data_IF_195571860858
#
_entry.id   IF_195571860858
#
_cell.length_a   1.000
_cell.length_b   1.000
_cell.length_c   1.000
_cell.angle_alpha   90.00
_cell.angle_beta   90.00
_cell.angle_gamma   90.00
#
_symmetry.space_group_name_H-M   'P 1'
#
loop_
_entity.id
_entity.type
_entity.pdbx_description
1 polymer ?
#
# COMPACT_ATOMS: atom_id res chain seq x y z
N UNK A 1 -11.54 -15.73 41.77
CA UNK A 1 -11.09 -14.34 42.08
C UNK A 1 -9.84 -14.75 43.18
N UNK A 2 -8.63 -14.77 42.35
CA UNK A 2 -7.86 -14.33 43.48
C UNK A 2 -6.53 -13.31 42.79
N UNK A 3 -7.08 -11.97 43.56
CA UNK A 3 -5.87 -10.77 43.24
C UNK A 3 -4.91 -10.95 43.54
N UNK A 4 -3.73 -10.70 42.79
CA UNK A 4 -2.36 -10.39 43.17
C UNK A 4 -1.73 -9.28 42.28
N UNK A 5 -1.91 -8.34 43.58
CA UNK A 5 -0.82 -7.45 43.44
C UNK A 5 0.55 -7.52 43.97
N UNK A 6 1.82 -6.79 43.20
CA UNK A 6 2.84 -6.96 43.86
C UNK A 6 3.30 -5.73 42.71
N UNK A 7 4.15 -4.81 43.99
CA UNK A 7 4.32 -3.33 43.36
C UNK A 7 5.81 -2.93 42.86
N UNK A 8 5.85 -1.96 42.37
CA UNK A 8 6.67 -0.61 42.11
C UNK A 8 8.53 -0.86 42.17
N UNK A 9 8.43 -0.46 40.79
CA UNK A 9 10.05 0.59 41.09
C UNK A 9 10.32 1.22 39.78
N UNK A 10 10.47 2.58 40.64
CA UNK A 10 10.76 3.33 39.91
C UNK A 10 11.94 3.86 39.59
N UNK A 11 12.84 4.19 38.58
CA UNK A 11 14.06 4.31 38.56
C UNK A 11 14.31 5.56 37.26
N UNK A 12 14.96 6.71 37.95
CA UNK A 12 14.86 7.97 37.02
C UNK A 12 15.70 8.37 36.38
N UNK A 13 16.11 9.21 35.35
CA UNK A 13 16.60 10.46 34.38
C UNK A 13 18.44 10.29 34.63
N UNK A 14 19.19 10.31 33.48
CA UNK A 14 19.65 11.13 33.31
C UNK A 14 19.80 11.77 31.82
N UNK A 15 19.97 12.89 31.80
CA UNK A 15 20.39 14.81 30.43
C UNK A 15 21.49 14.28 30.42
N UNK A 16 22.37 14.35 28.98
CA UNK A 16 23.68 14.86 28.71
C UNK A 16 23.32 15.74 27.53
N UNK A 17 23.66 16.87 27.65
CA UNK A 17 23.88 18.36 26.91
C UNK A 17 25.03 18.05 26.10
N UNK A 18 25.05 18.36 25.20
CA UNK A 18 26.43 17.79 24.44
C UNK A 18 27.00 19.20 23.48
N UNK A 19 27.12 20.25 23.96
CA UNK A 19 27.84 21.71 23.27
C UNK A 19 29.33 21.81 23.07
N UNK A 20 29.78 22.43 21.69
CA UNK A 20 31.11 22.79 21.17
C UNK A 20 31.14 22.13 20.00
N UNK A 21 31.62 23.29 19.14
CA UNK A 21 32.09 24.35 19.08
C UNK A 21 32.35 25.33 17.81
N UNK A 22 32.32 26.61 17.65
CA UNK A 22 32.84 27.21 16.97
C UNK A 22 34.33 27.42 16.56
N UNK A 23 34.42 27.20 15.40
CA UNK A 23 35.70 28.26 14.71
C UNK A 23 35.68 28.44 13.23
N UNK A 24 35.40 29.84 13.14
CA UNK A 24 36.11 30.53 11.63
C UNK A 24 37.39 30.97 11.63
N UNK A 25 37.93 30.59 10.55
CA UNK A 25 38.86 31.66 10.22
C UNK A 25 39.20 31.18 8.26
N UNK A 26 39.04 32.25 7.67
CA UNK A 26 39.60 31.90 6.15
C UNK A 26 41.23 31.72 6.16
N UNK A 27 41.51 31.01 4.99
CA UNK A 27 42.77 32.09 4.04
C UNK A 27 42.94 30.84 2.84
N UNK A 28 42.70 31.78 1.75
CA UNK A 28 43.28 31.28 0.18
C UNK A 28 44.53 30.14 -0.23
N UNK A 29 44.57 29.14 -0.63
CA UNK A 29 45.46 29.10 -1.58
C UNK A 29 45.34 28.04 -2.81
N UNK A 30 45.10 28.77 -4.06
CA UNK A 30 45.08 27.56 -5.58
C UNK A 30 46.08 26.58 -5.59
N UNK A 31 45.31 25.22 -5.67
CA UNK A 31 46.35 24.57 -6.70
C UNK A 31 45.18 24.27 -7.83
N UNK A 32 45.20 24.39 -9.12
CA UNK A 32 44.24 23.72 -10.38
C UNK A 32 45.33 22.36 -10.57
N UNK A 33 44.28 21.04 -10.61
CA UNK A 33 44.24 19.95 -11.48
C UNK A 33 42.84 19.56 -11.96
N UNK A 34 43.28 19.36 -13.44
CA UNK A 34 42.24 19.49 -14.69
C UNK A 34 42.82 17.68 -14.61
N UNK A 35 41.85 17.24 -13.48
CA UNK A 35 41.72 15.83 -13.50
C UNK A 35 40.45 15.73 -14.16
N UNK A 36 40.22 14.88 -15.82
CA UNK A 36 39.42 14.77 -16.86
C UNK A 36 38.36 13.99 -15.59
N UNK A 37 37.26 14.40 -14.92
CA UNK A 37 36.27 13.46 -14.50
C UNK A 37 35.77 12.92 -15.90
N UNK A 38 35.90 11.52 -15.93
CA UNK A 38 35.30 10.33 -16.35
C UNK A 38 33.65 10.64 -15.34
N UNK A 39 33.26 11.39 -16.67
CA UNK A 39 31.59 11.33 -16.28
C UNK A 39 31.49 9.96 -16.51
N UNK A 40 31.58 9.34 -15.27
CA UNK A 40 30.54 7.89 -14.90
C UNK A 40 29.04 8.60 -15.13
N UNK A 41 28.51 8.27 -15.94
CA UNK A 41 27.04 7.92 -16.20
C UNK A 41 26.85 7.22 -15.55
N UNK A 42 26.28 7.53 -13.86
CA UNK A 42 25.63 6.42 -13.59
C UNK A 42 24.31 6.68 -14.08
N UNK A 43 24.05 5.86 -14.87
CA UNK A 43 22.33 5.41 -15.63
C UNK A 43 22.05 5.54 -14.12
N UNK A 44 20.95 6.79 -13.38
CA UNK A 44 20.28 6.67 -12.29
C UNK A 44 19.23 5.61 -12.74
N UNK A 45 19.51 4.76 -11.86
CA UNK A 45 18.17 3.75 -11.55
C UNK A 45 17.18 4.27 -11.68
N UNK A 46 15.69 4.27 -12.82
CA UNK A 46 15.14 4.91 -12.78
C UNK A 46 14.36 4.30 -11.60
N UNK A 47 14.19 5.55 -10.79
CA UNK A 47 13.44 5.12 -9.27
C UNK A 47 11.97 4.62 -9.95
N UNK A 48 11.38 3.46 -9.77
CA UNK A 48 10.20 2.93 -9.85
C UNK A 48 9.22 3.90 -9.58
N UNK A 49 8.21 4.45 -10.48
CA UNK A 49 7.15 5.16 -10.55
C UNK A 49 6.25 4.83 -9.50
N UNK A 50 5.89 3.52 -9.07
CA UNK A 50 4.88 3.36 -8.38
C UNK A 50 5.13 3.50 -7.34
N UNK A 51 6.43 4.08 -6.84
CA UNK A 51 6.93 3.78 -5.32
C UNK A 51 6.61 5.05 -4.42
N UNK A 52 6.28 5.28 -3.08
CA UNK A 52 5.74 6.41 -2.24
C UNK A 52 3.79 6.11 -1.75
N UNK A 53 3.20 6.62 -1.78
CA UNK A 53 2.19 7.03 -1.24
C UNK A 53 1.09 7.32 -1.93
N UNK A 54 -0.17 6.33 -1.89
CA UNK A 54 -1.22 6.98 -3.57
C UNK A 54 -2.81 7.13 -2.38
N UNK A 55 -3.49 7.67 -2.46
CA UNK A 55 -4.65 7.93 -1.93
C UNK A 55 -5.82 8.22 -2.66
N UNK A 56 -6.79 7.80 -2.26
CA UNK A 56 -8.31 8.44 -2.89
C UNK A 56 -9.47 7.59 -1.91
N UNK A 57 -10.55 7.92 -1.99
CA UNK A 57 -12.06 7.40 -1.34
C UNK A 57 -12.26 5.97 -2.75
N UNK A 58 -12.84 5.01 -2.28
CA UNK A 58 -13.56 4.08 -2.69
C UNK A 58 -14.92 3.95 -2.14
N UNK A 59 -15.78 2.90 -3.27
CA UNK A 59 -17.19 3.05 -3.13
C UNK A 59 -17.72 1.53 -3.42
N UNK A 60 -18.52 1.00 -2.37
CA UNK A 60 -19.07 0.01 -2.51
C UNK A 60 -19.97 -0.38 -4.15
N UNK A 61 -20.35 0.81 -4.90
CA UNK A 61 -20.74 0.14 -6.31
C UNK A 61 -19.26 0.27 -6.90
N UNK A 62 -18.41 0.56 -7.26
CA UNK A 62 -17.40 0.81 -7.97
C UNK A 62 -16.70 -0.65 -7.78
N UNK A 63 -16.66 -1.27 -6.45
CA UNK A 63 -15.80 -1.94 -6.27
C UNK A 63 -16.62 -3.68 -6.47
N UNK A 64 -18.20 -3.19 -6.69
CA UNK A 64 -18.75 -4.26 -7.20
C UNK A 64 -19.27 -4.35 -8.71
N UNK A 65 -18.59 -3.22 -9.39
CA UNK A 65 -18.80 -3.66 -10.99
C UNK A 65 -17.50 -4.22 -11.51
N UNK A 66 -16.16 -4.31 -10.29
CA UNK A 66 -15.07 -5.02 -10.50
C UNK A 66 -14.93 -6.49 -10.45
N UNK A 67 -15.80 -6.26 -9.07
CA UNK A 67 -16.46 -8.23 -8.76
C UNK A 67 -17.21 -8.92 -9.47
N UNK A 68 -18.27 -8.26 -10.01
CA UNK A 68 -19.23 -8.27 -11.61
C UNK A 68 -17.81 -8.46 -12.45
N UNK A 69 -17.44 -8.02 -12.67
CA UNK A 69 -16.43 -8.35 -14.24
C UNK A 69 -16.09 -9.11 -14.01
N UNK A 70 -15.23 -9.76 -12.82
CA UNK A 70 -14.69 -10.81 -11.96
C UNK A 70 -15.20 -11.71 -12.07
N UNK A 71 -16.70 -12.00 -12.14
CA UNK A 71 -17.95 -13.01 -12.04
C UNK A 71 -17.16 -13.43 -10.43
N UNK A 72 -17.43 -12.69 -9.27
CA UNK A 72 -16.85 -12.54 -7.87
C UNK A 72 -18.23 -12.49 -7.05
N UNK A 73 -18.73 -11.40 -7.83
CA UNK A 73 -19.86 -10.84 -7.13
C UNK A 73 -20.95 -11.73 -5.96
N UNK A 74 -21.54 -12.27 -6.60
CA UNK A 74 -22.24 -13.45 -5.96
C UNK A 74 -21.38 -14.69 -4.90
N UNK A 75 -20.39 -14.92 -5.08
CA UNK A 75 -19.24 -15.85 -4.35
C UNK A 75 -18.44 -15.17 -3.10
N UNK A 76 -18.47 -13.69 -3.16
CA UNK A 76 -17.57 -12.91 -2.21
C UNK A 76 -17.86 -11.75 -1.99
N UNK A 77 -19.40 -12.19 -2.08
CA UNK A 77 -20.51 -10.53 -1.34
C UNK A 77 -20.09 -10.63 -0.18
N UNK A 78 -19.46 -11.42 0.78
CA UNK A 78 -19.51 -11.34 2.52
C UNK A 78 -18.37 -10.29 2.65
N UNK A 79 -17.19 -10.76 1.51
CA UNK A 79 -16.02 -9.84 1.54
C UNK A 79 -16.08 -8.53 0.84
N UNK A 80 -17.18 -8.34 -0.73
CA UNK A 80 -16.89 -7.29 -0.90
C UNK A 80 -17.74 -6.13 -0.19
N UNK A 81 -18.83 -6.70 1.04
CA UNK A 81 -19.63 -6.15 2.10
C UNK A 81 -18.65 -5.66 3.45
N UNK A 82 -17.31 -6.42 3.63
CA UNK A 82 -16.66 -5.98 4.58
C UNK A 82 -15.92 -5.09 4.29
N UNK A 83 -15.91 -4.42 3.69
CA UNK A 83 -14.94 -3.20 3.16
C UNK A 83 -16.24 -1.95 3.55
N UNK A 84 -17.30 -1.98 3.84
CA UNK A 84 -18.08 -0.80 3.33
C UNK A 84 -19.25 -0.71 4.73
N UNK A 85 -19.32 -2.01 5.27
CA UNK A 85 -20.40 -2.02 6.38
C UNK A 85 -19.67 -1.32 7.78
N UNK A 86 -18.37 -1.24 7.96
CA UNK A 86 -18.22 -1.07 9.16
C UNK A 86 -18.41 -2.24 10.62
N UNK A 87 -17.42 -3.29 9.76
CA UNK A 87 -18.11 -4.63 10.80
C UNK A 87 -19.47 -5.37 10.76
N UNK A 88 -20.27 -4.92 10.34
CA UNK A 88 -21.51 -4.94 10.32
C UNK A 88 -22.00 -5.85 9.35
N UNK A 89 -23.27 -6.50 9.20
CA UNK A 89 -23.61 -7.25 8.24
C UNK A 89 -24.26 -6.45 6.76
N UNK A 90 -23.39 -6.54 5.85
CA UNK A 90 -24.63 -6.03 4.88
C UNK A 90 -26.10 -6.80 4.31
N UNK A 91 -26.49 -6.66 3.72
CA UNK A 91 -27.69 -6.57 2.73
C UNK A 91 -27.60 -8.37 2.29
N UNK A 92 -28.22 -9.54 2.52
CA UNK A 92 -28.20 -11.05 1.84
C UNK A 92 -29.07 -11.15 0.56
N UNK A 93 -29.92 -10.49 0.11
CA UNK A 93 -30.39 -10.50 -0.76
C UNK A 93 -30.43 -9.01 -1.91
N UNK A 94 -30.69 -8.50 -2.81
CA UNK A 94 -30.61 -7.89 -3.51
C UNK A 94 -29.28 -6.97 -3.78
N UNK A 95 -29.76 -5.88 -3.95
CA UNK A 95 -28.34 -4.68 -4.07
C UNK A 95 -27.22 -5.19 -3.08
N UNK A 96 -26.10 -5.54 -3.22
CA UNK A 96 -25.38 -5.99 -2.25
C UNK A 96 -24.35 -4.34 -1.14
N UNK A 97 -24.88 -3.17 -2.30
CA UNK A 97 -24.12 -2.26 -1.86
C UNK A 97 -25.73 -1.40 -0.87
N UNK A 98 -27.13 -1.91 -1.18
CA UNK A 98 -27.41 -0.70 -0.34
C UNK A 98 -27.40 -0.51 1.24
N UNK A 99 -27.36 0.66 1.25
CA UNK A 99 -26.71 0.82 2.65
C UNK A 99 -25.22 1.04 2.98
N UNK A 100 -24.24 0.84 2.35
CA UNK A 100 -23.10 0.96 2.19
C UNK A 100 -22.78 2.12 2.63
N UNK A 101 -21.51 2.51 3.75
CA UNK A 101 -21.15 3.45 4.19
C UNK A 101 -19.90 3.68 2.41
N UNK A 102 -19.56 5.46 2.75
CA UNK A 102 -18.88 5.98 1.80
C UNK A 102 -18.81 6.71 0.93
N UNK A 103 -18.08 7.13 0.12
CA UNK A 103 -16.82 6.55 -0.82
C UNK A 103 -15.82 6.95 1.10
N UNK A 104 -14.92 6.01 1.55
CA UNK A 104 -14.29 5.81 2.29
C UNK A 104 -12.82 6.05 1.97
N UNK A 105 -11.80 6.79 2.93
CA UNK A 105 -10.60 7.23 2.47
C UNK A 105 -9.60 6.48 2.66
N UNK A 106 -8.45 5.92 1.40
CA UNK A 106 -7.65 4.58 1.43
C UNK A 106 -6.90 5.06 0.93
N UNK A 107 -5.52 4.51 1.67
CA UNK A 107 -4.31 4.84 1.18
C UNK A 107 -3.23 3.45 1.20
N UNK A 108 -2.59 3.60 -0.15
CA UNK A 108 -1.52 2.38 -0.70
C UNK A 108 0.01 3.10 -0.53
N UNK A 109 0.60 1.97 0.22
CA UNK A 109 2.65 2.93 0.12
C UNK A 109 3.14 1.40 -0.20
N UNK A 110 4.18 2.27 -1.31
CA UNK A 110 5.34 1.32 -1.66
C UNK A 110 6.84 1.70 -1.66
N UNK A 111 7.24 0.74 -1.11
CA UNK A 111 8.46 1.07 -0.54
C UNK A 111 9.63 0.41 -1.83
N UNK A 112 10.90 1.39 -1.41
CA UNK A 112 12.33 0.77 -2.49
C UNK A 112 12.54 -0.23 -2.16
N UNK A 113 12.57 -1.29 -0.78
CA UNK A 113 12.93 -1.99 -0.55
C UNK A 113 11.63 -3.45 -0.46
N UNK A 114 10.92 -3.04 -1.13
CA UNK A 114 9.76 -4.04 -1.56
C UNK A 114 8.52 -4.37 -0.86
N UNK A 115 8.23 -3.08 0.26
CA UNK A 115 7.16 -3.16 1.33
C UNK A 115 6.20 -2.77 0.32
N UNK A 116 4.79 -3.23 0.95
CA UNK A 116 3.42 -2.82 0.66
C UNK A 116 2.64 -2.59 1.74
N UNK A 117 1.90 -1.56 1.80
CA UNK A 117 0.97 -1.79 3.13
C UNK A 117 0.04 -0.84 2.56
N UNK A 118 -1.24 -0.62 3.46
CA UNK A 118 -2.48 0.06 3.15
C UNK A 118 -3.16 0.81 4.71
N UNK A 119 -3.31 2.07 4.57
CA UNK A 119 -4.34 2.64 5.55
C UNK A 119 -5.74 2.67 4.95
N UNK A 120 -7.04 2.24 6.46
CA UNK A 120 -8.19 3.22 6.58
C UNK A 120 -8.58 4.52 6.28
N UNK A 121 -9.27 4.85 6.10
CA UNK A 121 -9.53 6.46 6.58
C UNK A 121 -9.92 6.72 8.00
N UNK A 122 -9.14 6.41 9.04
CA UNK A 122 -8.60 6.81 10.08
C UNK A 122 -7.04 6.44 10.60
N UNK A 123 -6.57 6.15 9.12
CA UNK A 123 -5.02 6.32 9.34
C UNK A 123 -4.61 4.80 9.62
N UNK A 124 -5.10 3.70 10.19
CA UNK A 124 -5.10 2.44 10.75
C UNK A 124 -4.14 1.57 9.39
N UNK A 125 -3.28 1.27 9.85
CA UNK A 125 -2.91 -0.16 8.62
C UNK A 125 -4.15 -1.08 8.75
N UNK A 126 -4.14 -1.49 7.43
CA UNK A 126 -5.58 -2.69 7.51
C UNK A 126 -4.67 -4.00 6.36
N UNK A 127 -3.47 -3.59 5.82
CA UNK A 127 -3.02 -4.42 5.26
C UNK A 127 -1.33 -4.27 5.16
N UNK A 128 -0.38 -5.55 5.05
CA UNK A 128 0.94 -5.33 4.84
C UNK A 128 1.28 -6.45 4.19
N UNK A 129 2.80 -6.24 3.25
CA UNK A 129 3.30 -7.32 2.92
C UNK A 129 4.34 -7.06 2.22
N UNK A 130 4.74 -7.42 1.08
CA UNK A 130 5.69 -7.65 0.30
C UNK A 130 5.20 -7.04 -1.04
N UNK A 131 5.84 -6.56 -1.81
CA UNK A 131 5.52 -6.58 -3.67
C UNK A 131 6.75 -6.60 -4.13
N UNK A 132 6.93 -7.43 -5.42
CA UNK A 132 7.89 -7.55 -6.70
C UNK A 132 7.41 -6.84 -7.97
N UNK A 133 8.21 -5.92 -8.54
CA UNK A 133 8.14 -5.25 -10.10
C UNK A 133 8.53 -6.72 -10.26
N UNK A 134 7.99 -6.68 -11.56
CA UNK A 134 7.84 -8.14 -12.06
C UNK A 134 8.47 -8.13 -13.80
N UNK A 135 7.93 -6.62 -14.26
CA UNK A 135 8.41 -5.69 -15.49
C UNK A 135 7.99 -4.58 -15.29
N UNK A 136 8.15 -3.64 -16.13
CA UNK A 136 8.14 -1.83 -16.07
C UNK A 136 6.77 -1.64 -15.68
N UNK A 137 5.75 -2.07 -15.40
CA UNK A 137 4.25 -1.36 -15.40
C UNK A 137 3.65 -2.77 -14.71
N UNK A 138 3.77 -3.73 -14.16
CA UNK A 138 3.39 -5.04 -13.63
C UNK A 138 4.18 -5.16 -12.19
N UNK A 139 3.36 -5.22 -11.32
CA UNK A 139 3.47 -5.95 -9.69
C UNK A 139 3.09 -7.10 -9.60
N UNK A 140 3.83 -7.74 -8.54
CA UNK A 140 3.41 -8.86 -8.28
C UNK A 140 3.10 -8.51 -6.51
N UNK A 141 2.46 -9.69 -5.65
CA UNK A 141 2.04 -9.65 -3.83
C UNK A 141 2.55 -11.24 -3.52
N UNK A 142 3.74 -11.43 -2.89
CA UNK A 142 4.28 -13.03 -2.77
C UNK A 142 3.35 -13.51 -1.91
N UNK A 143 3.93 -12.74 -0.66
CA UNK A 143 3.14 -12.76 0.59
C UNK A 143 1.51 -12.87 0.94
N UNK A 144 0.64 -11.80 -0.10
CA UNK A 144 -0.55 -12.13 -0.05
C UNK A 144 -1.19 -13.38 -1.15
N UNK A 145 -0.14 -13.73 -1.80
CA UNK A 145 -0.57 -15.06 -2.64
C UNK A 145 -0.23 -16.20 -1.12
N UNK A 146 0.73 -16.25 -0.88
CA UNK A 146 0.82 -17.34 0.70
C UNK A 146 -0.42 -17.27 1.35
N UNK A 147 -0.65 -15.97 1.47
CA UNK A 147 -1.73 -15.86 2.68
C UNK A 147 -3.13 -16.89 2.53
N UNK A 148 -3.47 -16.82 1.05
CA UNK A 148 -4.52 -17.53 0.70
C UNK A 148 -4.03 -18.55 -0.01
N UNK A 149 -2.85 -19.21 0.16
CA UNK A 149 -2.68 -20.87 -0.23
C UNK A 149 -2.63 -20.75 -1.68
N UNK A 150 -2.29 -20.15 -2.46
CA UNK A 150 -2.69 -19.52 -3.65
C UNK A 150 -1.12 -19.40 -4.51
N UNK A 151 -0.73 -20.89 -4.98
CA UNK A 151 0.69 -20.92 -5.86
C UNK A 151 0.97 -20.26 -7.29
N UNK A 152 0.44 -19.22 -7.39
CA UNK A 152 0.38 -18.56 -8.53
C UNK A 152 0.63 -17.34 -8.30
N UNK A 153 1.29 -15.85 -9.58
CA UNK A 153 1.01 -14.44 -8.69
C UNK A 153 -0.01 -13.76 -8.79
N UNK A 154 0.05 -12.93 -7.94
CA UNK A 154 -1.33 -11.93 -8.13
C UNK A 154 -0.74 -10.61 -8.70
N UNK A 155 -1.24 -10.44 -9.98
CA UNK A 155 -0.90 -9.37 -10.95
C UNK A 155 -1.59 -8.69 -11.04
N UNK A 156 -0.86 -7.10 -10.60
CA UNK A 156 -1.67 -5.75 -11.05
C UNK A 156 -0.51 -4.81 -11.87
N UNK A 157 -1.09 -4.44 -12.93
CA UNK A 157 -0.72 -3.48 -14.04
C UNK A 157 -0.88 -2.16 -13.40
N UNK A 158 -0.56 -1.50 -13.60
CA UNK A 158 -0.53 0.51 -12.88
C UNK A 158 0.46 1.19 -14.23
N UNK A 159 -0.23 2.55 -14.19
CA UNK A 159 0.13 3.73 -15.14
C UNK A 159 0.28 4.81 -13.94
N UNK A 160 1.31 5.04 -13.93
CA UNK A 160 1.66 6.66 -13.24
C UNK A 160 1.68 7.82 -14.42
N UNK A 161 0.55 8.72 -14.26
CA UNK A 161 1.13 10.06 -15.01
C UNK A 161 0.57 11.47 -14.30
N UNK A 162 1.42 12.63 -13.92
CA UNK A 162 0.71 13.73 -13.55
C UNK A 162 1.18 13.12 -12.02
N UNK A 163 1.26 12.97 -11.00
CA UNK A 163 1.10 12.02 -9.92
C UNK A 163 0.12 11.46 -10.14
N UNK A 164 -0.61 10.57 -10.33
CA UNK A 164 -1.90 10.06 -10.45
C UNK A 164 -1.64 8.63 -10.70
N UNK A 165 -1.96 7.61 -9.83
CA UNK A 165 -1.78 6.15 -10.91
C UNK A 165 -3.53 5.36 -11.09
N UNK A 166 -3.25 4.92 -12.05
CA UNK A 166 -4.44 3.73 -12.12
C UNK A 166 -3.98 2.12 -11.81
N UNK A 167 -4.30 1.36 -11.28
CA UNK A 167 -4.21 -0.19 -11.03
C UNK A 167 -5.59 -0.87 -11.94
N UNK A 168 -4.70 -1.71 -12.11
CA UNK A 168 -6.03 -2.78 -13.33
C UNK A 168 -5.50 -4.64 -12.64
N UNK A 169 -6.43 -4.96 -12.43
CA UNK A 169 -5.34 -6.49 -11.71
C UNK A 169 -6.12 -7.32 -12.83
N UNK A 170 -5.59 -8.17 -13.36
CA UNK A 170 -5.23 -8.97 -14.37
C UNK A 170 -5.51 -10.66 -13.23
N UNK A 171 -6.58 -10.46 -13.71
CA UNK A 171 -7.31 -12.05 -13.21
C UNK A 171 -7.40 -13.03 -14.51
N UNK A 172 -6.66 -14.19 -13.80
CA UNK A 172 -6.82 -15.42 -15.18
C UNK A 172 -7.79 -16.00 -15.49
N UNK A 173 -8.24 -16.22 -16.53
CA UNK A 173 -9.54 -17.39 -17.40
C UNK A 173 -9.87 -17.61 -16.53
N UNK A 174 -9.06 -18.38 -16.31
CA UNK A 174 -9.37 -20.05 -15.09
C UNK A 174 -9.05 -19.84 -13.42
N UNK A 175 -9.99 -19.13 -12.99
CA UNK A 175 -9.65 -18.64 -11.33
C UNK A 175 -10.87 -19.21 -10.27
N UNK A 176 -10.46 -20.14 -9.89
CA UNK A 176 -11.04 -20.71 -8.51
C UNK A 176 -10.54 -20.93 -7.49
N UNK A 177 -11.44 -21.26 -6.13
CA UNK A 177 -10.64 -21.58 -4.92
C UNK A 177 -9.95 -20.65 -4.65
N UNK A 178 -8.57 -21.16 -3.97
CA UNK A 178 -7.49 -20.19 -3.80
C UNK A 178 -7.31 -19.22 -4.66
N UNK A 179 -7.41 -19.26 -5.75
CA UNK A 179 -7.22 -18.33 -6.96
C UNK A 179 -7.97 -17.17 -6.55
N UNK A 180 -9.57 -17.46 -6.60
CA UNK A 180 -10.71 -16.50 -6.73
C UNK A 180 -10.50 -15.93 -5.18
N UNK A 181 -10.16 -16.23 -3.98
CA UNK A 181 -9.78 -15.91 -2.72
C UNK A 181 -8.56 -14.79 -3.07
N UNK A 182 -7.56 -14.85 -3.83
CA UNK A 182 -6.38 -14.12 -3.67
C UNK A 182 -6.62 -12.67 -4.38
N UNK A 183 -7.74 -13.28 -5.47
CA UNK A 183 -7.79 -12.09 -6.25
C UNK A 183 -9.27 -11.33 -6.03
N UNK A 184 -9.75 -11.90 -4.57
CA UNK A 184 -10.88 -11.12 -4.30
C UNK A 184 -10.13 -10.06 -3.40
N UNK A 185 -9.44 -10.37 -3.00
CA UNK A 185 -8.45 -9.17 -2.13
C UNK A 185 -7.84 -8.30 -2.98
N UNK A 186 -7.17 -8.72 -4.34
CA UNK A 186 -6.12 -7.53 -5.24
C UNK A 186 -7.71 -6.74 -5.76
N UNK A 187 -8.36 -7.45 -6.13
CA UNK A 187 -10.00 -6.37 -6.42
C UNK A 187 -10.42 -5.42 -5.23
N UNK A 188 -10.04 -5.54 -4.07
CA UNK A 188 -10.70 -4.94 -3.05
C UNK A 188 -9.80 -3.96 -2.81
N UNK A 189 -8.44 -3.97 -2.92
CA UNK A 189 -6.95 -3.08 -2.49
C UNK A 189 -7.24 -2.28 -3.70
N UNK A 190 -6.53 -2.96 -4.98
CA UNK A 190 -6.41 -2.26 -6.23
C UNK A 190 -7.50 -1.41 -7.07
N UNK A 191 -8.64 -2.54 -7.59
CA UNK A 191 -9.78 -2.27 -8.06
C UNK A 191 -10.89 -0.82 -8.01
N UNK A 192 -10.33 0.17 -8.45
CA UNK A 192 -10.96 1.20 -8.59
C UNK A 192 -10.35 1.90 -9.26
N UNK A 193 -10.76 3.35 -9.71
CA UNK A 193 -10.44 4.61 -10.50
C UNK A 193 -9.17 5.04 -10.11
N UNK A 194 -8.58 6.54 -10.10
CA UNK A 194 -7.44 7.05 -10.33
C UNK A 194 -6.93 7.46 -8.72
N UNK A 195 -6.20 6.99 -8.41
CA UNK A 195 -5.34 7.28 -6.91
C UNK A 195 -4.39 8.56 -7.00
N UNK A 196 -4.77 9.42 -6.32
CA UNK A 196 -3.57 10.80 -6.21
C UNK A 196 -2.39 10.38 -5.45
N UNK A 197 -1.20 11.06 -5.61
CA UNK A 197 -0.12 10.83 -4.99
C UNK A 197 -0.37 11.59 -3.66
N UNK A 198 0.08 11.02 -2.47
CA UNK A 198 -0.12 11.62 -1.33
C UNK A 198 -0.83 10.17 -0.55
N UNK A 199 -0.64 10.62 0.84
CA UNK A 199 -1.71 9.85 2.02
C UNK A 199 -3.15 10.13 2.45
N UNK A 200 -3.86 9.54 2.83
CA UNK A 200 -5.43 9.88 3.10
C UNK A 200 -4.68 11.56 4.12
N UNK A 201 -6.00 12.86 3.41
CA UNK A 201 -5.35 14.18 4.46
C UNK A 201 -6.08 13.59 5.84
N UNK A 202 -5.36 13.78 6.47
CA UNK A 202 -5.76 13.87 7.75
C UNK A 202 -6.47 14.98 8.64
#
# INVERSE_FOLDING_TARGET
MVVGHVPVAVLALLTAAGCGGDDESSSDAVAATSGASESSTTTAAETSEILGSWHRAQGCEEMLVAFEKAGLAESHRDWLQGNFYGGKPGPKKGDPCAGAQGPLEHDHYFTADGGFGSHDQNGEEVDGGDFEEIDADTVTFPSHAEEFGYQGDILVDYTVNEGVVTFAVDLPNACADTCADAYAWALSAFASGPWQQGEVPG
#
